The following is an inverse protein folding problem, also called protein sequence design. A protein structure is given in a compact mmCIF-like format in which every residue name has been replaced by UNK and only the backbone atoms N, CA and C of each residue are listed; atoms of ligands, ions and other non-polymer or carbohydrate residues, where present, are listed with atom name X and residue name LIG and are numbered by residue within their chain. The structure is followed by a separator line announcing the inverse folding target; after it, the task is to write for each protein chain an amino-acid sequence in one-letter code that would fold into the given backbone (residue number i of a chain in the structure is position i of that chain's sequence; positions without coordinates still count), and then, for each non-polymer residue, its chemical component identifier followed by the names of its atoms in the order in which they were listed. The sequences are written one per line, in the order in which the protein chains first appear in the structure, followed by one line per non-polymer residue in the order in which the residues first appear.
data_IF_584803452326
#
_entry.id   IF_584803452326
#
_cell.length_a   1.000
_cell.length_b   1.000
_cell.length_c   1.000
_cell.angle_alpha   90.00
_cell.angle_beta   90.00
_cell.angle_gamma   90.00
#
_symmetry.space_group_name_H-M   'P 1'
#
loop_
_entity.id
_entity.type
_entity.pdbx_description
1 polymer ?
#
# COMPACT_ATOMS: atom_id res chain seq x y z
N UNK A 1 -37.29 21.50 9.51
CA UNK A 1 -36.78 20.56 9.56
C UNK A 1 -37.11 18.79 8.94
N UNK A 2 -36.05 18.44 8.06
CA UNK A 2 -36.68 16.89 7.43
C UNK A 2 -36.62 15.97 8.17
N UNK A 3 -38.10 15.66 8.76
CA UNK A 3 -37.87 14.35 9.41
C UNK A 3 -37.27 13.12 8.83
N UNK A 4 -36.40 12.58 9.60
CA UNK A 4 -35.80 11.37 9.23
C UNK A 4 -36.62 10.15 9.45
N UNK A 5 -37.53 9.83 9.08
CA UNK A 5 -38.38 8.97 8.90
C UNK A 5 -37.32 7.44 9.18
N UNK A 6 -37.81 6.83 10.87
CA UNK A 6 -37.03 5.81 11.13
C UNK A 6 -37.59 4.49 10.01
N UNK A 7 -36.38 3.98 9.74
CA UNK A 7 -36.82 3.18 8.93
C UNK A 7 -37.45 1.52 9.65
N UNK A 8 -38.57 1.26 9.30
CA UNK A 8 -39.32 0.00 9.80
C UNK A 8 -38.27 -1.26 9.69
N UNK A 9 -37.57 -1.78 10.33
CA UNK A 9 -37.16 -2.96 10.58
C UNK A 9 -38.29 -3.92 10.22
N UNK A 10 -38.03 -4.59 9.47
CA UNK A 10 -39.06 -5.91 9.25
C UNK A 10 -38.53 -7.46 9.58
N UNK A 11 -39.35 -8.27 10.36
CA UNK A 11 -38.28 -9.11 10.99
C UNK A 11 -38.51 -10.94 10.04
N UNK A 12 -38.22 -11.49 9.46
CA UNK A 12 -38.33 -12.79 8.84
C UNK A 12 -38.99 -13.59 9.48
N UNK A 13 -39.53 -13.39 11.19
CA UNK A 13 -40.19 -14.68 11.83
C UNK A 13 -41.37 -13.31 12.16
N UNK A 14 -41.93 -12.32 11.57
CA UNK A 14 -43.22 -11.55 11.67
C UNK A 14 -43.84 -11.36 9.99
N UNK A 15 -43.14 -12.21 9.23
CA UNK A 15 -43.88 -11.91 7.82
C UNK A 15 -44.19 -13.15 7.29
N UNK A 16 -45.27 -13.84 6.53
CA UNK A 16 -45.57 -15.11 6.25
C UNK A 16 -44.61 -15.73 5.20
N UNK A 17 -44.42 -17.26 5.08
CA UNK A 17 -43.24 -17.92 4.34
C UNK A 17 -42.94 -17.44 3.49
N UNK A 18 -43.79 -17.79 3.00
CA UNK A 18 -44.25 -17.53 1.31
C UNK A 18 -43.64 -15.99 0.80
N UNK A 19 -43.84 -14.97 1.80
CA UNK A 19 -43.35 -13.38 0.90
C UNK A 19 -41.72 -13.47 1.65
N UNK A 20 -41.18 -14.53 2.47
CA UNK A 20 -40.02 -14.34 2.63
C UNK A 20 -38.98 -15.14 2.47
N UNK A 21 -39.73 -16.22 1.54
CA UNK A 21 -39.10 -17.16 0.49
C UNK A 21 -39.02 -16.52 -0.59
N UNK A 22 -40.26 -16.01 -1.49
CA UNK A 22 -39.80 -14.84 -2.53
C UNK A 22 -38.70 -13.79 -2.28
N UNK A 23 -39.30 -13.06 -1.20
CA UNK A 23 -38.23 -12.00 -0.90
C UNK A 23 -36.73 -12.62 -1.01
N UNK A 24 -36.73 -13.15 -0.73
CA UNK A 24 -35.13 -14.30 -0.66
C UNK A 24 -35.04 -14.43 -2.48
N UNK A 25 -35.39 -15.32 -2.54
CA UNK A 25 -35.55 -15.67 -3.99
C UNK A 25 -34.79 -14.18 -4.97
N UNK A 26 -35.85 -13.44 -4.66
CA UNK A 26 -35.71 -12.11 -5.81
C UNK A 26 -34.28 -11.61 -5.34
N UNK A 27 -34.03 -11.23 -4.17
CA UNK A 27 -32.13 -10.82 -3.64
C UNK A 27 -31.25 -11.53 -4.27
N UNK A 28 -31.93 -13.05 -3.97
CA UNK A 28 -30.68 -13.65 -4.61
C UNK A 28 -30.20 -13.36 -6.12
N UNK A 29 -31.04 -13.31 -6.85
CA UNK A 29 -31.71 -13.38 -8.35
C UNK A 29 -31.10 -12.07 -8.81
N UNK A 30 -31.35 -10.91 -7.97
CA UNK A 30 -30.75 -9.71 -8.43
C UNK A 30 -29.15 -9.22 -8.01
N UNK A 31 -28.45 -10.24 -7.29
CA UNK A 31 -27.62 -10.36 -6.76
C UNK A 31 -26.22 -10.75 -7.55
N UNK A 32 -27.28 -12.06 -8.37
CA UNK A 32 -26.46 -12.60 -9.45
C UNK A 32 -26.37 -11.53 -10.54
N UNK A 33 -27.87 -11.19 -10.87
CA UNK A 33 -27.52 -10.19 -12.28
C UNK A 33 -26.22 -9.29 -11.86
N UNK A 34 -26.86 -8.43 -10.71
CA UNK A 34 -25.40 -7.56 -10.45
C UNK A 34 -24.07 -7.68 -9.84
N UNK A 35 -23.51 -8.94 -9.84
CA UNK A 35 -22.24 -9.53 -10.29
C UNK A 35 -21.71 -9.91 -11.33
N UNK A 36 -22.92 -10.18 -12.39
CA UNK A 36 -22.90 -10.68 -13.90
C UNK A 36 -22.85 -9.07 -14.82
N UNK A 37 -23.58 -8.31 -14.16
CA UNK A 37 -22.92 -6.25 -14.45
C UNK A 37 -21.85 -6.14 -14.38
N UNK A 38 -21.32 -6.79 -13.38
CA UNK A 38 -19.89 -6.12 -12.12
C UNK A 38 -18.86 -6.74 -13.37
N UNK A 39 -18.91 -7.92 -13.34
CA UNK A 39 -17.67 -8.60 -14.10
C UNK A 39 -18.06 -8.35 -15.86
N UNK A 40 -19.07 -7.86 -16.25
CA UNK A 40 -18.65 -7.39 -17.68
C UNK A 40 -18.53 -5.87 -17.60
N UNK A 41 -18.53 -4.75 -16.89
CA UNK A 41 -18.03 -3.51 -16.76
C UNK A 41 -16.43 -4.23 -16.68
N UNK A 42 -16.29 -4.86 -15.71
CA UNK A 42 -14.49 -5.17 -15.39
C UNK A 42 -14.18 -6.01 -17.15
N UNK A 43 -14.59 -6.72 -17.70
CA UNK A 43 -14.21 -7.16 -19.24
C UNK A 43 -14.69 -6.18 -19.97
N UNK A 44 -15.48 -5.36 -20.05
CA UNK A 44 -15.45 -3.93 -21.14
C UNK A 44 -14.45 -2.46 -20.74
N UNK A 45 -14.02 -2.52 -19.67
CA UNK A 45 -13.01 -2.18 -19.57
C UNK A 45 -11.59 -3.02 -20.00
N UNK A 46 -11.33 -3.66 -19.79
CA UNK A 46 -10.24 -5.08 -20.02
C UNK A 46 -10.15 -4.83 -21.74
N UNK A 47 -11.06 -5.08 -22.48
CA UNK A 47 -10.56 -5.08 -23.82
C UNK A 47 -10.75 -3.48 -24.40
N UNK A 48 -11.07 -2.43 -23.62
CA UNK A 48 -11.42 -1.45 -24.17
C UNK A 48 -12.15 -1.13 -25.03
N UNK A 49 -13.23 -2.05 -25.58
CA UNK A 49 -14.47 -2.13 -26.35
C UNK A 49 -15.92 -2.19 -25.10
N UNK A 50 -16.53 -1.57 -26.01
CA UNK A 50 -18.53 -1.78 -25.01
C UNK A 50 -18.93 -2.95 -25.54
N UNK A 51 -19.98 -3.87 -24.63
CA UNK A 51 -20.49 -5.10 -25.22
C UNK A 51 -21.91 -4.92 -26.15
N UNK A 52 -21.70 -5.22 -27.13
CA UNK A 52 -23.65 -5.25 -27.82
C UNK A 52 -23.90 -6.81 -27.59
N UNK A 53 -25.21 -7.08 -27.24
CA UNK A 53 -26.78 -5.67 -26.77
C UNK A 53 -25.53 -4.73 -25.82
N UNK A 54 -26.70 -3.47 -25.22
CA UNK A 54 -26.14 -3.37 -24.04
C UNK A 54 -26.42 -3.62 -22.61
N UNK A 55 -25.59 -3.32 -21.83
CA UNK A 55 -25.36 -4.64 -20.58
C UNK A 55 -26.35 -4.70 -19.76
N UNK A 56 -27.88 -3.50 -20.24
CA UNK A 56 -29.12 -3.81 -19.71
C UNK A 56 -29.91 -5.07 -20.09
N UNK A 57 -29.59 -5.17 -21.23
CA UNK A 57 -30.83 -5.93 -22.08
C UNK A 57 -30.03 -7.44 -22.03
N UNK A 58 -28.39 -7.08 -22.39
CA UNK A 58 -28.19 -8.72 -22.06
C UNK A 58 -28.07 -9.26 -20.67
N UNK A 59 -28.18 -8.12 -19.14
CA UNK A 59 -28.63 -8.73 -18.02
C UNK A 59 -30.09 -8.84 -18.11
N UNK A 60 -31.03 -8.27 -18.64
CA UNK A 60 -32.54 -8.37 -18.50
C UNK A 60 -32.85 -9.87 -19.46
N UNK A 61 -32.41 -10.26 -20.11
CA UNK A 61 -32.78 -11.35 -21.28
C UNK A 61 -32.18 -12.41 -20.69
N UNK A 62 -31.33 -12.02 -19.91
CA UNK A 62 -30.48 -13.55 -19.27
C UNK A 62 -30.93 -13.91 -17.82
N UNK A 63 -31.87 -12.87 -16.85
CA UNK A 63 -32.42 -13.46 -16.28
C UNK A 63 -33.54 -13.35 -15.78
N UNK A 64 -34.56 -13.19 -16.89
CA UNK A 64 -35.81 -12.88 -16.95
C UNK A 64 -36.37 -12.03 -16.22
N UNK A 65 -35.48 -10.64 -15.97
CA UNK A 65 -35.71 -9.87 -15.08
C UNK A 65 -36.56 -8.88 -16.43
N UNK A 66 -37.86 -8.03 -14.80
CA UNK A 66 -38.26 -6.41 -15.67
C UNK A 66 -37.26 -5.70 -15.79
N UNK A 67 -37.53 -4.63 -16.23
CA UNK A 67 -36.71 -3.49 -17.01
C UNK A 67 -36.37 -2.81 -15.79
N UNK A 68 -36.96 -2.57 -14.85
CA UNK A 68 -36.58 -1.51 -13.16
C UNK A 68 -35.42 -2.38 -12.41
N UNK A 69 -35.65 -3.60 -12.48
CA UNK A 69 -35.40 -4.65 -11.76
C UNK A 69 -33.24 -4.96 -12.69
N UNK A 70 -33.57 -5.30 -13.70
CA UNK A 70 -32.25 -4.91 -14.65
C UNK A 70 -31.69 -3.68 -14.52
N UNK A 71 -32.44 -2.79 -14.69
CA UNK A 71 -31.48 -0.87 -14.79
C UNK A 71 -30.93 -1.33 -13.10
N UNK A 72 -31.78 -1.40 -11.99
CA UNK A 72 -31.62 -1.22 -11.23
C UNK A 72 -29.71 -2.01 -10.93
N UNK A 73 -30.04 -3.14 -10.92
CA UNK A 73 -29.18 -4.11 -10.91
C UNK A 73 -27.73 -3.34 -11.63
N UNK A 74 -27.73 -2.89 -12.74
CA UNK A 74 -26.66 -2.46 -13.70
C UNK A 74 -26.53 -1.23 -12.79
N UNK A 75 -27.10 -0.13 -12.85
CA UNK A 75 -26.98 1.08 -11.76
C UNK A 75 -26.18 0.56 -10.68
N UNK A 76 -26.26 -0.69 -9.42
CA UNK A 76 -25.95 -0.86 -8.50
C UNK A 76 -23.97 -0.77 -8.88
N UNK A 77 -24.19 -1.91 -10.10
CA UNK A 77 -22.86 -2.89 -10.56
C UNK A 77 -22.00 -1.38 -11.09
N UNK A 78 -22.53 -0.44 -11.79
CA UNK A 78 -21.84 0.94 -12.31
C UNK A 78 -21.17 1.81 -10.79
N UNK A 79 -22.19 1.77 -9.97
CA UNK A 79 -21.77 2.75 -8.79
C UNK A 79 -20.35 1.86 -7.81
N UNK A 80 -20.40 0.28 -7.48
CA UNK A 80 -19.72 -0.55 -7.21
C UNK A 80 -18.00 -0.13 -7.99
N UNK A 81 -18.14 -0.11 -9.12
CA UNK A 81 -17.31 -0.01 -10.42
C UNK A 81 -16.65 1.38 -10.17
N UNK A 82 -17.59 2.35 -10.10
CA UNK A 82 -16.49 3.57 -9.96
C UNK A 82 -16.26 3.85 -8.57
N UNK A 83 -16.86 3.37 -7.47
CA UNK A 83 -15.89 3.36 -6.43
C UNK A 83 -14.91 2.61 -6.23
N UNK A 84 -14.56 1.51 -7.21
CA UNK A 84 -13.72 0.43 -6.89
C UNK A 84 -12.51 1.38 -7.38
N UNK A 85 -12.68 1.93 -8.65
CA UNK A 85 -11.35 2.75 -9.67
C UNK A 85 -10.80 4.06 -8.68
N UNK A 86 -11.61 5.01 -7.99
CA UNK A 86 -11.24 5.68 -7.09
C UNK A 86 -10.71 5.47 -6.01
N UNK A 87 -11.10 3.99 -5.46
CA UNK A 87 -10.29 3.19 -4.22
C UNK A 87 -8.75 3.15 -4.89
N UNK A 88 -8.99 2.48 -6.01
CA UNK A 88 -7.68 2.15 -6.78
C UNK A 88 -6.74 3.27 -6.67
N UNK A 89 -7.26 4.98 -7.18
CA UNK A 89 -6.22 5.57 -7.56
C UNK A 89 -5.78 6.19 -5.92
N UNK A 90 -7.00 6.23 -5.09
CA UNK A 90 -5.99 6.74 -4.01
C UNK A 90 -5.04 5.91 -3.24
N UNK A 91 -5.18 4.17 -3.48
CA UNK A 91 -4.26 3.38 -3.57
C UNK A 91 -2.80 3.34 -3.95
N UNK A 92 -2.86 3.84 -5.35
CA UNK A 92 -1.73 4.49 -6.14
C UNK A 92 -0.64 5.67 -5.28
N UNK A 93 -1.37 6.39 -4.76
CA UNK A 93 -1.33 7.62 -4.61
C UNK A 93 -0.58 7.69 -3.13
N UNK A 94 -1.28 7.06 -1.89
CA UNK A 94 -0.49 6.10 -0.93
C UNK A 94 0.61 5.32 -1.10
N UNK A 95 0.38 4.28 -2.05
CA UNK A 95 1.94 3.53 -2.24
C UNK A 95 3.24 4.81 -2.91
N UNK A 96 2.91 6.00 -3.88
CA UNK A 96 3.82 6.38 -3.87
C UNK A 96 4.64 7.18 -2.92
N UNK A 97 3.47 8.16 -2.07
CA UNK A 97 3.80 8.43 -0.96
C UNK A 97 5.18 7.63 -0.29
N UNK A 98 4.64 6.47 0.17
CA UNK A 98 5.71 5.20 0.68
C UNK A 98 6.75 5.40 0.03
N UNK A 99 6.49 5.16 -1.09
CA UNK A 99 8.18 5.26 -2.00
C UNK A 99 8.61 6.61 -1.61
N UNK A 100 8.07 7.67 -1.79
CA UNK A 100 8.86 8.31 -0.91
C UNK A 100 9.56 9.06 0.07
N UNK A 101 9.02 8.53 1.18
CA UNK A 101 9.30 8.35 2.41
C UNK A 101 10.37 7.51 2.37
N UNK A 102 10.48 6.21 2.01
CA UNK A 102 11.28 5.12 1.89
C UNK A 102 12.62 5.14 1.23
N UNK A 103 12.25 6.22 -0.02
CA UNK A 103 13.51 6.66 -0.63
C UNK A 103 14.21 7.67 0.18
N UNK A 104 13.62 8.92 0.92
CA UNK A 104 14.27 9.33 1.77
C UNK A 104 14.71 9.07 3.21
N UNK A 105 14.08 8.11 3.55
CA UNK A 105 14.91 7.10 4.69
C UNK A 105 16.44 6.68 4.30
N UNK A 106 16.20 5.82 3.33
CA UNK A 106 17.14 5.03 2.55
C UNK A 106 18.61 5.94 2.01
N UNK A 107 18.35 7.37 1.45
CA UNK A 107 18.85 8.06 1.70
C UNK A 107 20.03 9.22 3.00
N UNK A 108 18.76 8.52 3.88
CA UNK A 108 19.81 9.50 5.52
C UNK A 108 20.74 8.01 6.14
N UNK A 109 20.17 6.86 5.67
CA UNK A 109 20.96 5.61 6.43
C UNK A 109 22.23 5.39 5.60
N UNK A 110 22.25 6.03 3.89
CA UNK A 110 23.32 5.80 3.18
C UNK A 110 24.25 7.05 3.54
N UNK A 111 23.89 7.97 4.04
CA UNK A 111 24.70 9.48 4.51
C UNK A 111 25.62 8.85 6.13
N UNK A 112 24.41 8.31 6.49
CA UNK A 112 24.98 7.74 8.12
C UNK A 112 25.95 6.91 7.48
N UNK A 113 25.88 5.80 6.99
CA UNK A 113 26.98 4.97 6.25
C UNK A 113 28.12 5.17 5.96
N UNK A 114 28.41 6.48 5.28
CA UNK A 114 29.32 7.45 4.68
C UNK A 114 30.00 7.74 5.56
N UNK A 115 29.49 8.54 6.44
CA UNK A 115 29.96 9.20 7.75
C UNK A 115 30.67 8.18 8.93
N UNK A 116 30.24 6.68 8.84
CA UNK A 116 30.64 5.61 9.42
C UNK A 116 32.15 5.11 8.90
N UNK A 117 32.29 4.93 7.30
CA UNK A 117 33.06 4.79 6.56
C UNK A 117 34.30 5.98 6.64
N UNK A 118 33.92 7.27 6.89
CA UNK A 118 35.27 8.54 6.84
C UNK A 118 35.87 8.01 8.25
N UNK A 119 34.82 7.83 9.08
CA UNK A 119 35.71 7.67 10.52
C UNK A 119 36.33 6.04 10.70
N UNK A 120 35.89 5.09 9.87
CA UNK A 120 37.11 4.41 9.74
C UNK A 120 37.74 3.75 9.05
N UNK A 121 38.11 4.90 7.93
CA UNK A 121 39.46 5.14 7.85
C UNK A 121 39.79 6.50 8.11
N UNK A 122 39.36 7.20 8.75
CA UNK A 122 40.52 8.06 9.81
C UNK A 122 41.14 7.22 11.03
N UNK A 123 40.69 5.95 11.71
CA UNK A 123 41.31 5.34 12.64
C UNK A 123 42.26 4.57 11.90
N UNK A 124 41.89 3.57 10.67
CA UNK A 124 43.42 3.31 10.25
C UNK A 124 44.53 4.13 9.67
N UNK A 125 44.35 5.73 9.54
CA UNK A 125 45.41 6.30 9.06
C UNK A 125 45.73 7.02 10.31
N UNK A 126 45.36 6.81 11.82
CA UNK A 126 45.69 7.28 13.36
C UNK A 126 45.41 8.49 13.33
N UNK A 127 44.71 9.28 12.29
CA UNK A 127 44.40 10.48 13.02
C UNK A 127 43.11 10.67 12.78
N UNK A 128 41.93 10.03 14.03
CA UNK A 128 40.99 9.71 14.42
C UNK A 128 40.19 11.19 14.15
N UNK A 129 39.16 11.76 13.73
CA UNK A 129 38.34 12.61 13.38
C UNK A 129 37.04 12.36 13.55
N UNK A 130 36.18 12.65 14.57
CA UNK A 130 34.79 12.90 14.80
C UNK A 130 34.50 13.84 13.39
N UNK A 131 32.62 13.95 13.14
CA UNK A 131 32.01 15.06 12.48
C UNK A 131 31.36 16.34 13.64
N UNK A 132 31.60 17.89 12.91
CA UNK A 132 31.33 18.86 14.03
C UNK A 132 29.95 18.10 14.69
N UNK A 133 29.16 17.56 14.52
CA UNK A 133 27.95 17.58 15.26
C UNK A 133 27.40 16.47 15.75
N UNK A 134 28.64 15.71 15.93
CA UNK A 134 28.35 14.40 16.79
C UNK A 134 28.77 14.68 18.36
N UNK A 135 28.25 13.86 19.81
CA UNK A 135 28.82 13.73 20.90
C UNK A 135 29.95 12.92 21.31
N UNK A 136 30.98 12.96 19.98
CA UNK A 136 31.96 12.34 20.25
C UNK A 136 33.17 13.00 20.79
N UNK A 137 33.71 12.58 21.67
CA UNK A 137 34.67 13.18 22.57
C UNK A 137 36.12 12.35 22.71
N UNK A 138 37.51 12.72 21.39
CA UNK A 138 38.62 11.77 22.03
C UNK A 138 39.48 12.72 23.50
N UNK A 139 39.55 11.74 24.22
CA UNK A 139 40.13 12.68 25.80
C UNK A 139 41.79 13.09 25.01
N UNK A 140 42.58 13.42 25.50
CA UNK A 140 43.89 13.18 25.13
C UNK A 140 44.93 11.96 25.83
N UNK A 141 44.15 11.44 26.83
CA UNK A 141 44.93 9.71 26.93
C UNK A 141 44.63 9.16 26.21
N UNK A 142 43.76 9.04 24.55
CA UNK A 142 43.37 8.09 23.35
C UNK A 142 42.26 7.47 24.14
N UNK A 143 41.36 7.87 25.12
CA UNK A 143 40.07 7.68 25.35
C UNK A 143 39.16 7.67 24.35
N UNK A 144 37.74 7.47 24.00
CA UNK A 144 36.89 7.88 23.19
C UNK A 144 35.71 7.41 23.57
N UNK A 145 34.95 8.69 23.97
CA UNK A 145 33.55 8.41 24.97
C UNK A 145 32.16 9.12 23.94
N UNK A 146 31.49 8.56 24.05
CA UNK A 146 29.94 9.09 23.03
C UNK A 146 29.07 9.34 24.24
N UNK A 147 28.38 10.72 24.23
CA UNK A 147 27.59 10.74 25.35
C UNK A 147 26.25 10.87 24.53
N UNK A 148 25.10 9.84 25.42
CA UNK A 148 24.07 9.57 24.78
C UNK A 148 23.06 10.19 26.12
N UNK A 149 21.86 10.84 25.67
CA UNK A 149 20.80 11.79 26.46
C UNK A 149 20.93 10.64 28.16
N UNK A 150 20.87 9.43 27.96
CA UNK A 150 20.50 8.44 29.02
C UNK A 150 21.60 7.99 29.43
N UNK A 151 23.27 7.85 28.55
CA UNK A 151 24.12 6.73 29.14
C UNK A 151 25.07 7.44 28.40
N UNK A 152 26.36 7.21 29.05
CA UNK A 152 27.55 7.49 28.20
C UNK A 152 28.29 5.69 27.70
N UNK A 153 28.56 5.78 26.58
CA UNK A 153 29.81 4.99 25.92
C UNK A 153 31.24 5.34 25.84
N UNK A 154 31.90 4.36 26.45
CA UNK A 154 33.52 4.67 26.91
C UNK A 154 34.39 3.25 26.25
N UNK A 155 35.21 4.04 25.59
CA UNK A 155 36.35 2.98 24.57
C UNK A 155 37.53 3.63 24.96
N UNK A 156 38.52 2.19 25.55
CA UNK A 156 39.54 2.87 26.22
C UNK A 156 41.13 3.01 25.50
N UNK A 157 40.69 2.54 24.09
CA UNK A 157 41.34 2.89 22.92
C UNK A 157 40.70 2.81 21.53
N UNK A 158 41.48 2.92 20.78
CA UNK A 158 41.39 3.39 19.07
C UNK A 158 40.73 1.97 18.73
N UNK A 159 41.23 1.06 18.92
CA UNK A 159 41.17 -0.31 18.53
C UNK A 159 39.44 -1.19 18.84
N UNK A 160 39.50 -0.63 20.48
CA UNK A 160 38.08 -1.16 20.83
C UNK A 160 36.59 -0.82 20.33
N UNK A 161 37.08 0.83 19.66
CA UNK A 161 35.98 1.72 19.74
C UNK A 161 36.02 0.63 17.82
N UNK A 162 36.47 1.19 17.19
CA UNK A 162 36.51 0.18 15.89
C UNK A 162 36.10 -1.02 15.65
N UNK A 163 36.14 -1.99 16.48
CA UNK A 163 35.76 -3.23 16.70
C UNK A 163 34.10 -3.66 17.27
N UNK A 164 34.09 -2.88 18.39
CA UNK A 164 32.98 -3.06 19.08
C UNK A 164 32.02 -1.87 18.28
N UNK A 165 32.11 -1.05 18.78
CA UNK A 165 31.44 -0.30 17.87
C UNK A 165 31.26 0.56 16.39
N UNK A 166 32.46 0.75 15.87
CA UNK A 166 32.25 0.98 13.82
C UNK A 166 32.13 0.07 13.22
N UNK A 167 32.34 -1.42 13.63
CA UNK A 167 32.27 -2.43 12.67
C UNK A 167 30.46 -2.71 12.87
N UNK A 168 30.46 -2.98 14.18
CA UNK A 168 28.77 -3.53 14.16
C UNK A 168 27.74 -2.57 13.92
N UNK A 169 28.26 -1.04 14.25
CA UNK A 169 27.50 -0.08 13.57
C UNK A 169 27.30 -0.21 12.33
N UNK A 170 28.77 -0.43 11.47
CA UNK A 170 28.25 -0.59 9.85
C UNK A 170 27.66 -1.37 9.25
N UNK A 171 27.71 -2.82 10.18
CA UNK A 171 27.25 -4.02 10.02
C UNK A 171 25.52 -3.89 9.74
N UNK A 172 25.33 -3.51 11.03
CA UNK A 172 23.49 -2.96 11.51
C UNK A 172 22.96 -1.86 10.43
N UNK A 173 23.60 -1.13 10.06
CA UNK A 173 23.37 0.25 8.87
C UNK A 173 23.16 -0.14 7.39
N UNK A 174 24.71 -0.78 6.89
CA UNK A 174 24.34 -1.94 5.49
C UNK A 174 22.87 -2.85 5.63
N UNK A 175 23.10 -3.51 7.02
CA UNK A 175 21.30 -4.46 6.99
C UNK A 175 20.31 -3.49 6.52
N UNK A 176 19.89 -2.61 7.56
CA UNK A 176 18.93 -1.62 6.99
C UNK A 176 18.91 -0.88 6.12
N UNK A 177 19.78 -0.92 5.15
CA UNK A 177 20.08 -0.44 4.39
C UNK A 177 19.64 -0.93 2.73
N UNK A 178 20.14 -2.56 3.05
CA UNK A 178 19.14 -3.67 2.11
C UNK A 178 17.91 -4.29 2.48
N UNK A 179 17.30 -3.84 3.40
CA UNK A 179 16.34 -3.99 3.74
C UNK A 179 15.31 -2.73 3.53
N UNK A 180 15.96 -1.90 3.09
CA UNK A 180 15.37 -0.80 2.59
C UNK A 180 14.85 -0.96 1.08
N UNK A 181 15.79 -1.47 0.46
CA UNK A 181 16.15 -1.97 -1.00
C UNK A 181 15.04 -2.57 -0.86
N UNK A 182 14.98 -3.47 -0.43
CA UNK A 182 13.87 -4.86 -0.77
C UNK A 182 12.44 -4.58 -0.24
N UNK A 183 12.43 -3.16 0.72
CA UNK A 183 11.29 -2.76 1.06
C UNK A 183 10.76 -1.54 -0.54
N UNK A 184 11.30 -1.19 -1.00
CA UNK A 184 11.51 0.01 -1.83
C UNK A 184 10.77 -1.14 -2.90
N UNK A 185 11.86 -1.86 -3.29
CA UNK A 185 11.23 -2.58 -4.84
C UNK A 185 9.94 -4.11 -4.25
N UNK A 186 9.74 -4.30 -3.37
CA UNK A 186 8.32 -4.39 -2.97
C UNK A 186 7.44 -3.70 -3.30
N UNK A 187 7.45 -2.23 -3.07
CA UNK A 187 6.29 -1.17 -2.95
C UNK A 187 6.32 -0.74 -4.31
N UNK A 188 7.60 -0.98 -5.41
CA UNK A 188 7.24 -0.76 -6.59
C UNK A 188 6.87 -1.96 -7.32
N UNK A 189 6.82 -2.96 -6.85
CA UNK A 189 6.25 -4.15 -7.50
C UNK A 189 4.16 -3.98 -7.32
N UNK A 190 4.35 -3.52 -6.11
CA UNK A 190 3.01 -3.47 -5.43
C UNK A 190 2.13 -1.79 -6.28
N UNK A 191 3.02 -1.16 -6.56
CA UNK A 191 2.59 0.32 -7.45
C UNK A 191 2.46 -0.29 -8.92
N UNK A 192 2.74 -1.02 -9.37
CA UNK A 192 2.80 -1.55 -10.77
C UNK A 192 1.77 -2.59 -11.21
N UNK A 193 1.53 -3.70 -10.18
CA UNK A 193 0.50 -4.07 -9.73
C UNK A 193 -1.16 -3.50 -9.79
N UNK A 194 -1.02 -2.39 -9.01
CA UNK A 194 -2.01 -1.47 -9.07
C UNK A 194 -2.64 -0.65 -10.23
N UNK A 195 -0.97 -0.57 -11.14
CA UNK A 195 -1.31 0.55 -12.40
C UNK A 195 -1.63 -0.77 -13.31
N UNK A 196 -1.64 -1.81 -13.19
CA UNK A 196 -2.37 -2.75 -14.19
C UNK A 196 -3.55 -3.03 -13.81
N UNK A 197 -4.07 -3.30 -12.61
CA UNK A 197 -4.96 -3.25 -12.47
C UNK A 197 -5.86 -1.90 -12.88
N UNK A 198 -5.59 -0.69 -12.95
CA UNK A 198 -6.06 0.91 -13.43
C UNK A 198 -6.30 0.54 -15.57
N UNK A 199 -4.96 0.06 -16.05
CA UNK A 199 -4.58 0.14 -17.37
C UNK A 199 -5.06 -1.27 -17.96
N UNK A 200 -6.20 -1.45 -18.18
CA UNK A 200 -6.34 -2.10 -19.40
C UNK A 200 -5.59 -2.16 -19.89
N UNK A 201 -4.51 -3.54 -20.20
CA UNK A 201 -3.88 -4.13 -21.37
C UNK A 201 -4.13 -4.06 -22.48
N UNK A 202 -3.90 -2.88 -23.17
CA UNK A 202 -3.69 -3.07 -24.55
C UNK A 202 -3.21 -4.15 -25.37
N UNK A 203 -3.58 -5.23 -25.41
CA UNK A 203 -2.79 -5.86 -26.26
C UNK A 203 -3.53 -5.84 -28.00
N UNK A 204 -2.34 -4.79 -28.48
CA UNK A 204 -2.28 -4.40 -29.99
C UNK A 204 -2.28 -6.05 -30.48
N UNK A 205 -3.83 -6.33 -30.80
CA UNK A 205 -3.92 -7.23 -31.97
C UNK A 205 -2.97 -6.91 -33.07
N UNK A 206 -1.80 -7.38 -33.54
CA UNK A 206 -0.95 -7.22 -34.70
C UNK A 206 -2.17 -8.10 -35.22
#
# INVERSE_FOLDING_TARGET
MKKAYFSRRLYKSEMDILHVTETSYALELFNQAKRFAFQTLVREKRWGRKWYPSLHIAVKEKYGLNDYFANSAVREANALFSSLMELNKIHVQQTEEKIKDVKKKRKTERTKLTKLLKMKESCIKGNLRFPKNTNFVLHKSGIISLELKNRSLIWMNSYLFEHRYLDMKMKRTKAKVGCLKHRLDRLEQKKTKLKEHSRVRRQKVV
#
